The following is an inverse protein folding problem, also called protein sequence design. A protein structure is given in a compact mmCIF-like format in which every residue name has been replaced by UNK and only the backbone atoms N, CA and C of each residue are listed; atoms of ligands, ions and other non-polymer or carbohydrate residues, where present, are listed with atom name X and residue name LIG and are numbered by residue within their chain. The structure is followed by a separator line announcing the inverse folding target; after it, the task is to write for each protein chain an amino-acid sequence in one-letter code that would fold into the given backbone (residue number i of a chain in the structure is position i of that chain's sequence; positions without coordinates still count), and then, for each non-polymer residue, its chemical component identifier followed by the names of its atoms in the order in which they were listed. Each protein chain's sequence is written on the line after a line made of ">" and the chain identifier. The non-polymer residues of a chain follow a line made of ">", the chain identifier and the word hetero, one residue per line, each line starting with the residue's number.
data_IF_431689139072
#
_entry.id   IF_431689139072
#
_cell.length_a   1.000
_cell.length_b   1.000
_cell.length_c   1.000
_cell.angle_alpha   90.00
_cell.angle_beta   90.00
_cell.angle_gamma   90.00
#
_symmetry.space_group_name_H-M   'P 1'
#
loop_
_entity.id
_entity.type
_entity.pdbx_description
1 polymer ?
#
# COMPACT_ATOMS: atom_id res chain seq x y z
N UNK A 1 -60.57 -25.34 -44.51
CA UNK A 1 -58.78 -24.36 -44.62
C UNK A 1 -59.28 -23.61 -42.58
N UNK A 2 -60.46 -23.24 -42.49
CA UNK A 2 -60.35 -22.49 -41.05
C UNK A 2 -59.66 -22.75 -39.96
N UNK A 3 -59.23 -24.47 -39.73
CA UNK A 3 -58.89 -24.98 -38.40
C UNK A 3 -56.85 -24.93 -38.62
N UNK A 4 -56.53 -24.74 -40.03
CA UNK A 4 -54.95 -24.53 -40.16
C UNK A 4 -54.58 -22.87 -40.16
N UNK A 5 -55.81 -22.11 -39.74
CA UNK A 5 -55.66 -20.55 -39.74
C UNK A 5 -55.71 -20.60 -37.97
N UNK A 6 -56.65 -21.19 -37.60
CA UNK A 6 -56.61 -21.05 -36.20
C UNK A 6 -55.14 -21.71 -35.28
N UNK A 7 -54.69 -23.10 -35.85
CA UNK A 7 -52.84 -23.17 -35.19
C UNK A 7 -52.37 -22.42 -35.38
N UNK A 8 -52.13 -21.40 -36.98
CA UNK A 8 -51.22 -20.89 -37.34
C UNK A 8 -51.39 -19.67 -36.19
N UNK A 9 -52.43 -18.65 -35.98
CA UNK A 9 -52.43 -18.01 -34.93
C UNK A 9 -52.46 -18.26 -33.48
N UNK A 10 -52.70 -19.40 -33.09
CA UNK A 10 -52.00 -19.53 -31.93
C UNK A 10 -50.71 -20.10 -32.17
N UNK A 11 -49.64 -20.01 -32.71
CA UNK A 11 -48.54 -20.46 -32.87
C UNK A 11 -47.86 -18.79 -33.15
N UNK A 12 -48.43 -17.68 -33.74
CA UNK A 12 -48.15 -16.47 -33.80
C UNK A 12 -47.98 -15.63 -32.68
N UNK A 13 -49.22 -15.68 -31.29
CA UNK A 13 -49.81 -15.90 -30.45
C UNK A 13 -48.56 -16.16 -29.12
N UNK A 14 -48.15 -17.07 -28.95
CA UNK A 14 -47.18 -17.37 -28.61
C UNK A 14 -45.52 -17.15 -28.88
N UNK A 15 -45.21 -16.98 -29.74
CA UNK A 15 -44.01 -16.83 -30.38
C UNK A 15 -44.05 -15.39 -30.07
N UNK A 16 -44.98 -14.56 -30.19
CA UNK A 16 -45.16 -12.86 -29.89
C UNK A 16 -45.05 -12.70 -27.88
N UNK A 17 -45.70 -13.74 -27.28
CA UNK A 17 -45.34 -13.70 -25.91
C UNK A 17 -44.35 -14.03 -25.87
N UNK A 18 -43.17 -15.15 -26.20
CA UNK A 18 -42.50 -15.47 -26.13
C UNK A 18 -41.41 -14.42 -26.27
N UNK A 19 -41.60 -13.91 -27.16
CA UNK A 19 -40.48 -12.73 -27.74
C UNK A 19 -40.91 -11.58 -26.60
N UNK A 20 -41.98 -11.13 -26.82
CA UNK A 20 -42.08 -9.72 -25.56
C UNK A 20 -41.59 -10.65 -24.09
N UNK A 21 -41.65 -11.45 -23.38
CA UNK A 21 -40.80 -12.19 -22.60
C UNK A 21 -39.80 -11.76 -22.29
N UNK A 22 -38.65 -12.61 -23.47
CA UNK A 22 -37.03 -12.69 -24.10
C UNK A 22 -36.58 -10.75 -24.39
N UNK A 23 -37.79 -9.86 -24.41
CA UNK A 23 -37.63 -8.61 -24.36
C UNK A 23 -37.63 -7.64 -23.44
N UNK A 24 -38.45 -8.35 -22.46
CA UNK A 24 -38.73 -7.80 -21.11
C UNK A 24 -37.16 -8.19 -19.80
N UNK A 25 -37.23 -9.37 -20.51
CA UNK A 25 -35.71 -10.13 -19.60
C UNK A 25 -34.92 -9.42 -20.03
N UNK A 26 -34.47 -9.19 -21.29
CA UNK A 26 -33.06 -8.68 -21.58
C UNK A 26 -33.32 -6.67 -20.96
N UNK A 27 -34.35 -6.29 -20.75
CA UNK A 27 -34.63 -4.63 -20.12
C UNK A 27 -34.14 -5.20 -18.72
N UNK A 28 -34.56 -6.05 -17.94
CA UNK A 28 -33.79 -6.85 -16.75
C UNK A 28 -32.86 -6.39 -16.39
N UNK A 29 -32.43 -7.59 -17.20
CA UNK A 29 -30.35 -8.00 -17.25
C UNK A 29 -29.75 -6.75 -17.90
N UNK A 30 -30.49 -5.55 -18.60
CA UNK A 30 -29.70 -4.65 -19.15
C UNK A 30 -29.37 -3.43 -17.90
N UNK A 31 -30.88 -3.59 -16.78
CA UNK A 31 -30.98 -2.53 -16.38
C UNK A 31 -30.20 -2.67 -14.79
N UNK A 32 -30.22 -4.40 -14.32
CA UNK A 32 -29.46 -4.89 -13.39
C UNK A 32 -27.77 -4.93 -13.79
N UNK A 33 -27.37 -4.66 -15.04
CA UNK A 33 -26.14 -4.98 -15.23
C UNK A 33 -25.27 -2.87 -15.01
N UNK A 34 -26.55 -2.01 -15.41
CA UNK A 34 -26.43 -0.55 -15.75
C UNK A 34 -26.19 -0.29 -14.01
N UNK A 35 -26.77 -0.70 -12.99
CA UNK A 35 -27.05 -0.62 -11.79
C UNK A 35 -25.56 -1.20 -11.06
N UNK A 36 -25.42 -2.26 -11.42
CA UNK A 36 -24.77 -3.14 -10.63
C UNK A 36 -23.06 -2.57 -11.33
N UNK A 37 -23.09 -1.86 -12.39
CA UNK A 37 -21.52 -1.49 -12.73
C UNK A 37 -21.33 0.24 -12.46
N UNK A 38 -22.23 0.92 -11.93
CA UNK A 38 -22.11 2.16 -11.61
C UNK A 38 -21.02 2.20 -10.44
N UNK A 39 -19.99 3.42 -10.85
CA UNK A 39 -18.70 3.14 -9.56
C UNK A 39 -19.22 3.61 -8.35
N UNK A 40 -18.53 3.35 -7.48
CA UNK A 40 -18.73 3.70 -6.04
C UNK A 40 -18.79 4.98 -5.74
N UNK A 41 -19.72 5.62 -4.73
CA UNK A 41 -19.43 6.86 -4.17
C UNK A 41 -17.76 7.23 -3.62
N UNK A 42 -16.73 8.07 -3.74
CA UNK A 42 -15.97 8.19 -3.39
C UNK A 42 -15.73 9.40 -2.58
N UNK A 43 -14.65 9.69 -1.81
CA UNK A 43 -14.33 10.84 -1.00
C UNK A 43 -13.58 11.60 -2.01
N UNK A 44 -13.62 13.05 -2.24
CA UNK A 44 -12.60 13.61 -3.42
C UNK A 44 -11.46 14.45 -2.53
N UNK A 45 -11.19 14.06 -1.36
CA UNK A 45 -10.09 14.71 -0.59
C UNK A 45 -9.07 13.69 -0.48
N UNK A 46 -9.78 12.20 -0.19
CA UNK A 46 -8.89 10.91 -0.45
C UNK A 46 -8.88 9.96 -1.73
N UNK A 47 -9.80 9.96 -2.32
CA UNK A 47 -9.73 9.46 -4.01
C UNK A 47 -10.28 8.20 -2.90
N UNK A 48 -9.93 7.92 -1.77
CA UNK A 48 -11.10 6.16 -1.43
C UNK A 48 -12.46 6.08 -1.39
N UNK A 49 -12.91 4.83 -1.63
CA UNK A 49 -14.41 4.48 -1.94
C UNK A 49 -15.05 5.04 -0.16
N UNK A 50 -16.40 5.54 -0.75
CA UNK A 50 -16.54 5.71 0.75
C UNK A 50 -17.83 4.18 0.96
N UNK A 51 -16.76 3.39 1.99
CA UNK A 51 -17.38 1.99 2.55
C UNK A 51 -16.79 2.09 3.55
N UNK A 52 -17.68 1.21 4.55
CA UNK A 52 -17.44 0.48 5.96
C UNK A 52 -15.98 -0.76 5.96
N UNK A 53 -15.92 -0.88 4.87
CA UNK A 53 -14.54 -1.50 4.79
C UNK A 53 -13.71 -0.69 4.09
N UNK A 54 -12.18 -1.40 5.12
CA UNK A 54 -10.86 -0.32 4.83
C UNK A 54 -10.57 -0.61 3.72
N UNK A 55 -9.76 -0.01 2.70
CA UNK A 55 -9.29 -0.43 0.94
C UNK A 55 -7.50 -1.06 2.08
N UNK A 56 -7.17 -1.94 1.09
CA UNK A 56 -5.47 -2.39 0.80
C UNK A 56 -5.02 -1.29 0.96
N UNK A 57 -3.64 -1.52 1.30
CA UNK A 57 -3.03 -0.06 2.14
C UNK A 57 -1.71 -0.96 2.25
N UNK A 58 -0.77 0.48 1.10
CA UNK A 58 0.51 0.21 0.48
C UNK A 58 1.23 1.57 1.66
N UNK A 59 1.96 1.67 2.71
CA UNK A 59 2.80 2.50 3.19
C UNK A 59 4.13 2.74 2.73
N UNK A 60 4.92 3.35 2.73
CA UNK A 60 6.13 3.70 2.55
C UNK A 60 6.57 4.31 3.65
N UNK A 61 7.81 3.81 3.39
CA UNK A 61 8.39 4.97 5.28
C UNK A 61 9.74 5.30 4.63
N UNK A 62 10.05 6.42 4.59
CA UNK A 62 11.56 6.59 4.45
C UNK A 62 12.00 7.44 5.82
N UNK A 63 13.56 6.30 5.99
CA UNK A 63 13.77 6.69 7.29
C UNK A 63 15.40 7.56 7.15
N UNK A 64 14.58 8.64 7.66
CA UNK A 64 15.98 10.43 6.74
C UNK A 64 17.23 10.30 8.52
N UNK A 65 17.69 9.25 8.68
CA UNK A 65 18.68 9.31 9.66
C UNK A 65 20.31 10.30 9.12
N UNK A 66 20.72 10.29 8.13
CA UNK A 66 21.35 10.84 7.33
C UNK A 66 21.10 11.52 5.73
N UNK A 67 22.03 12.38 5.83
CA UNK A 67 22.17 12.93 4.72
C UNK A 67 21.98 12.18 3.36
N UNK A 68 21.01 11.61 2.09
CA UNK A 68 21.09 11.36 1.08
C UNK A 68 21.81 12.17 -0.26
N UNK A 69 22.84 11.11 -1.02
CA UNK A 69 23.63 12.01 -1.96
C UNK A 69 22.31 12.44 -2.97
N UNK A 70 22.48 12.97 -3.91
CA UNK A 70 21.46 13.57 -5.37
C UNK A 70 21.14 11.81 -5.92
N UNK A 71 22.22 11.03 -6.01
CA UNK A 71 21.99 9.53 -6.51
C UNK A 71 21.14 8.71 -5.93
N UNK A 72 21.00 8.80 -4.31
CA UNK A 72 20.11 7.98 -3.64
C UNK A 72 18.92 8.55 -3.60
N UNK A 73 18.53 9.76 -3.08
CA UNK A 73 17.41 10.88 -3.67
C UNK A 73 16.94 10.27 -4.85
N UNK A 74 17.65 10.04 -5.58
CA UNK A 74 17.05 9.24 -7.12
C UNK A 74 16.60 8.33 -7.14
N UNK A 75 16.64 7.35 -6.33
CA UNK A 75 16.73 6.05 -6.28
C UNK A 75 15.47 5.90 -5.42
N UNK A 76 15.57 6.31 -4.54
CA UNK A 76 14.26 6.88 -3.28
C UNK A 76 12.97 7.57 -4.11
N UNK A 77 13.46 8.07 -4.90
CA UNK A 77 12.12 9.05 -5.88
C UNK A 77 11.98 7.95 -7.13
N UNK A 78 12.46 6.76 -7.59
CA UNK A 78 12.19 6.15 -8.38
C UNK A 78 11.24 4.99 -7.97
N UNK A 79 12.04 4.49 -6.53
CA UNK A 79 11.23 3.65 -5.52
C UNK A 79 9.84 3.93 -5.44
N UNK A 80 9.35 4.91 -4.82
CA UNK A 80 7.54 5.40 -4.75
C UNK A 80 7.06 5.25 -5.73
N UNK A 81 7.60 6.08 -7.35
CA UNK A 81 6.84 6.36 -8.29
C UNK A 81 6.87 4.02 -8.67
N UNK A 82 7.82 3.53 -8.56
CA UNK A 82 7.86 2.42 -8.95
C UNK A 82 6.29 1.00 -8.05
N UNK A 83 6.76 2.11 -6.57
CA UNK A 83 5.68 1.50 -5.86
C UNK A 83 3.73 2.13 -5.98
N UNK A 84 4.23 3.15 -6.13
CA UNK A 84 2.76 3.68 -6.72
C UNK A 84 2.37 3.07 -8.19
N UNK A 85 2.95 2.51 -9.48
CA UNK A 85 2.97 2.12 -10.54
C UNK A 85 2.56 -0.10 -10.28
N UNK A 86 2.70 0.51 -9.21
CA UNK A 86 2.01 -1.70 -8.89
C UNK A 86 0.99 -1.46 -8.29
N UNK A 87 0.07 -0.16 -7.53
CA UNK A 87 -1.11 -0.05 -6.38
C UNK A 87 -2.17 -0.92 -7.38
N UNK A 88 -2.93 -1.42 -7.36
CA UNK A 88 -4.20 -1.97 -7.51
C UNK A 88 -5.32 -0.64 -7.21
N UNK A 89 -6.13 -1.14 -7.95
CA UNK A 89 -7.89 0.29 -8.22
C UNK A 89 -7.87 0.17 -6.71
N UNK A 90 -8.12 1.43 -6.10
CA UNK A 90 -8.62 1.65 -4.62
C UNK A 90 -7.51 1.37 -3.59
N UNK A 91 -6.44 0.96 -4.10
CA UNK A 91 -5.56 0.76 -2.67
C UNK A 91 -4.82 1.41 -2.54
N UNK A 92 -5.07 2.62 -1.25
CA UNK A 92 -4.46 2.93 -0.59
C UNK A 92 -2.66 3.13 -0.77
N UNK A 93 -2.30 4.21 -0.78
CA UNK A 93 -0.87 4.95 -0.47
C UNK A 93 -0.46 5.79 0.17
N UNK A 94 0.08 5.67 1.42
CA UNK A 94 0.19 6.32 2.16
C UNK A 94 2.13 6.88 2.66
N UNK A 95 2.36 7.74 2.30
CA UNK A 95 4.29 7.74 2.25
C UNK A 95 4.10 9.11 3.85
N UNK A 96 5.26 8.16 4.92
CA UNK A 96 5.82 8.44 5.93
C UNK A 96 6.90 8.96 5.79
N UNK A 97 7.42 9.65 6.05
CA UNK A 97 8.80 10.60 6.73
C UNK A 97 9.05 10.21 8.18
N UNK A 98 10.47 9.45 8.48
CA UNK A 98 10.09 9.33 9.82
C UNK A 98 10.98 10.30 10.31
N UNK A 99 10.40 11.03 11.86
CA UNK A 99 11.58 11.80 12.78
C UNK A 99 11.85 11.37 14.14
N UNK A 100 12.79 12.09 14.48
CA UNK A 100 13.69 11.47 15.27
C UNK A 100 13.25 10.91 16.58
N UNK A 101 11.91 10.80 16.71
CA UNK A 101 11.12 10.10 17.97
C UNK A 101 10.86 8.86 17.29
N UNK A 102 10.96 8.74 16.15
CA UNK A 102 10.18 7.66 14.98
C UNK A 102 8.15 7.72 15.30
N UNK A 103 8.01 9.06 15.78
CA UNK A 103 6.33 9.26 15.16
C UNK A 103 6.54 9.77 13.85
N UNK A 104 5.47 9.81 13.00
CA UNK A 104 5.07 10.30 12.09
C UNK A 104 3.72 11.14 12.20
N UNK A 105 2.95 11.76 11.53
CA UNK A 105 1.64 12.23 11.27
C UNK A 105 1.11 11.32 10.86
N UNK A 106 -0.18 10.38 11.54
CA UNK A 106 -0.91 9.06 11.10
C UNK A 106 -1.55 9.65 10.05
N UNK A 107 -1.80 10.73 9.50
CA UNK A 107 -1.99 11.06 8.02
C UNK A 107 -1.53 10.70 6.84
N UNK A 108 -0.01 10.60 7.27
CA UNK A 108 1.28 10.51 6.02
C UNK A 108 1.31 11.83 5.99
N UNK A 109 2.23 12.02 4.70
CA UNK A 109 3.02 13.40 3.62
C UNK A 109 1.85 13.12 2.83
N UNK A 110 1.32 11.96 2.55
CA UNK A 110 0.70 11.65 1.12
C UNK A 110 -0.18 10.82 1.59
N UNK A 111 -1.46 10.39 1.26
CA UNK A 111 -2.52 9.40 1.56
C UNK A 111 -4.02 9.90 0.71
N UNK A 112 -3.22 8.92 -0.36
CA UNK A 112 -4.38 8.45 -1.58
C UNK A 112 -5.18 6.74 -1.74
N UNK A 113 -5.68 7.07 -2.12
CA UNK A 113 -6.39 6.12 -2.83
C UNK A 113 -6.40 5.82 -4.63
N UNK A 114 -5.62 4.43 -5.06
CA UNK A 114 -5.60 4.93 -6.71
C UNK A 114 -6.57 5.04 -6.91
N UNK A 115 -7.23 5.93 -8.08
CA UNK A 115 -8.17 6.44 -8.52
C UNK A 115 -8.79 5.49 -9.83
N UNK A 116 -7.72 4.81 -10.00
CA UNK A 116 -7.10 3.63 -11.41
C UNK A 116 -6.57 4.14 -12.44
N UNK A 117 -5.91 4.02 -13.50
CA UNK A 117 -5.00 4.74 -14.74
C UNK A 117 -5.87 3.92 -16.03
N UNK A 118 -6.06 4.59 -16.96
CA UNK A 118 -6.47 4.05 -18.56
C UNK A 118 -6.29 2.40 -19.04
N UNK A 119 -5.43 1.94 -18.63
CA UNK A 119 -4.56 0.89 -18.87
C UNK A 119 -5.63 -0.77 -18.20
N UNK A 120 -5.56 0.18 -16.60
CA UNK A 120 -6.22 -0.53 -15.34
C UNK A 120 -7.78 -0.84 -15.74
N UNK A 121 -8.12 -0.02 -16.43
CA UNK A 121 -9.97 0.14 -16.77
C UNK A 121 -10.38 -0.36 -18.24
N UNK A 122 -12.09 -1.09 -17.81
CA UNK A 122 -12.04 -1.57 -19.07
C UNK A 122 -13.25 -0.54 -19.95
N UNK A 123 -12.79 -0.20 -21.19
CA UNK A 123 -13.41 1.08 -21.53
C UNK A 123 -14.65 0.76 -22.07
N UNK A 124 -15.64 -0.18 -21.78
CA UNK A 124 -16.57 -0.82 -22.53
C UNK A 124 -17.84 0.27 -21.23
N UNK A 125 -17.03 0.61 -19.82
CA UNK A 125 -17.76 0.52 -19.00
C UNK A 125 -17.47 1.99 -17.93
N UNK A 126 -16.40 2.86 -18.46
CA UNK A 126 -15.83 3.64 -17.72
C UNK A 126 -15.07 4.30 -18.80
N UNK A 127 -15.16 5.73 -18.84
CA UNK A 127 -14.33 6.71 -19.75
C UNK A 127 -12.87 6.77 -19.40
N UNK A 128 -11.86 6.28 -20.02
CA UNK A 128 -10.54 5.77 -19.43
C UNK A 128 -10.06 6.94 -19.60
N UNK A 129 -10.13 8.27 -20.63
CA UNK A 129 -9.23 9.60 -20.36
C UNK A 129 -10.11 10.29 -19.48
N UNK A 130 -11.40 10.17 -18.91
CA UNK A 130 -11.50 10.85 -17.62
C UNK A 130 -10.82 10.07 -16.52
N UNK A 131 -10.47 9.28 -16.43
CA UNK A 131 -9.07 8.17 -15.32
C UNK A 131 -8.12 8.62 -15.51
N UNK A 132 -7.89 8.82 -16.55
CA UNK A 132 -6.42 8.79 -17.10
C UNK A 132 -6.06 10.16 -16.57
N UNK A 133 -6.70 11.47 -16.85
CA UNK A 133 -6.77 12.70 -16.15
C UNK A 133 -6.77 13.06 -14.55
N UNK A 134 -8.02 12.09 -13.94
CA UNK A 134 -8.30 12.51 -12.45
C UNK A 134 -6.87 11.74 -11.86
N UNK A 135 -6.60 10.74 -12.71
CA UNK A 135 -5.07 9.96 -11.92
C UNK A 135 -3.82 11.28 -12.08
N UNK A 136 -3.73 11.71 -12.98
CA UNK A 136 -2.33 12.33 -12.80
C UNK A 136 -2.83 13.60 -12.29
N UNK A 137 -4.18 13.77 -11.93
CA UNK A 137 -4.21 15.74 -11.84
C UNK A 137 -4.44 15.77 -10.41
N UNK A 138 -4.78 14.75 -9.58
CA UNK A 138 -5.44 14.36 -8.35
C UNK A 138 -4.60 13.34 -7.56
N UNK A 139 -3.95 12.53 -8.57
CA UNK A 139 -2.80 11.27 -7.79
C UNK A 139 -1.35 11.60 -7.66
N UNK A 140 -1.31 11.53 -9.11
CA UNK A 140 0.27 11.75 -10.00
C UNK A 140 0.89 12.77 -9.54
N UNK A 141 0.88 13.78 -9.77
CA UNK A 141 0.62 15.42 -9.53
C UNK A 141 1.45 15.63 -8.29
N UNK A 142 0.07 15.32 -7.18
CA UNK A 142 0.35 15.97 -5.89
C UNK A 142 1.48 14.91 -5.21
N UNK A 143 1.42 13.98 -5.65
CA UNK A 143 2.64 12.81 -4.97
C UNK A 143 3.94 12.95 -5.79
N UNK A 144 4.34 13.73 -7.08
CA UNK A 144 5.84 14.50 -7.47
C UNK A 144 6.01 15.39 -6.72
N UNK A 145 4.80 16.79 -6.38
CA UNK A 145 5.22 17.66 -5.77
C UNK A 145 5.87 17.44 -4.43
N UNK A 146 5.26 16.29 -3.60
CA UNK A 146 5.45 15.85 -2.10
C UNK A 146 6.61 15.19 -2.28
N UNK A 147 7.02 14.20 -3.39
CA UNK A 147 8.25 13.60 -3.38
C UNK A 147 9.60 14.65 -3.56
N UNK A 148 9.30 15.53 -3.90
CA UNK A 148 10.97 16.87 -3.98
C UNK A 148 11.26 17.43 -2.90
N UNK A 149 9.90 17.28 -1.93
CA UNK A 149 10.69 17.35 -0.25
C UNK A 149 10.67 16.95 0.41
N UNK A 150 10.41 15.65 0.31
CA UNK A 150 10.10 14.40 0.59
C UNK A 150 11.75 13.71 0.95
N UNK A 151 12.37 13.80 -0.30
CA UNK A 151 13.93 13.33 -1.10
C UNK A 151 15.20 14.23 -0.28
N UNK A 152 14.69 15.56 -0.09
CA UNK A 152 15.38 16.48 0.15
C UNK A 152 16.21 16.15 1.81
N UNK A 153 17.44 15.55 1.89
CA UNK A 153 18.24 15.35 2.40
C UNK A 153 17.80 16.06 4.29
N UNK A 154 17.80 15.58 5.25
CA UNK A 154 17.87 15.83 6.27
C UNK A 154 18.21 14.67 7.32
N UNK A 155 18.76 15.44 8.64
CA UNK A 155 19.48 14.75 9.98
C UNK A 155 18.79 14.47 10.88
N UNK A 156 18.07 13.41 10.98
CA UNK A 156 17.78 12.91 12.09
C UNK A 156 18.42 12.13 13.19
N UNK A 157 18.98 12.38 14.39
CA UNK A 157 19.53 11.61 15.36
C UNK A 157 19.58 10.45 15.80
N UNK A 158 18.20 9.55 15.38
CA UNK A 158 17.50 8.54 15.73
C UNK A 158 16.69 7.63 15.04
N UNK A 159 16.62 6.57 15.03
CA UNK A 159 15.89 5.49 13.90
C UNK A 159 15.40 4.63 14.63
N UNK A 160 14.09 5.01 14.79
CA UNK A 160 13.25 4.08 15.50
C UNK A 160 12.43 3.53 14.82
N UNK A 161 13.27 2.17 13.94
CA UNK A 161 12.54 2.10 12.29
C UNK A 161 11.67 0.96 13.36
N UNK A 162 11.64 0.49 14.37
CA UNK A 162 10.68 -0.86 15.12
C UNK A 162 9.15 -0.65 15.17
N UNK A 163 10.12 0.47 16.08
CA UNK A 163 8.65 1.44 16.56
C UNK A 163 7.90 2.09 15.77
N UNK A 164 8.25 2.40 14.91
CA UNK A 164 7.46 2.97 13.52
C UNK A 164 6.49 2.12 13.00
N UNK A 165 7.01 0.98 12.52
CA UNK A 165 6.16 0.03 12.01
C UNK A 165 5.03 -0.21 12.61
N UNK A 166 5.44 -0.55 13.79
CA UNK A 166 4.50 -0.89 15.06
C UNK A 166 3.57 -0.11 15.36
N UNK A 167 3.81 1.19 15.45
CA UNK A 167 2.77 2.63 15.92
C UNK A 167 1.91 2.89 14.33
N UNK A 168 2.78 2.15 12.89
CA UNK A 168 1.87 2.37 11.93
C UNK A 168 1.00 1.18 11.85
N UNK A 169 1.07 -0.05 12.25
CA UNK A 169 0.20 -0.98 12.65
C UNK A 169 -1.19 -0.83 13.57
N UNK A 170 -1.07 0.36 14.37
CA UNK A 170 -1.82 0.76 15.50
C UNK A 170 -2.91 1.77 14.50
N UNK A 171 -2.22 1.96 13.99
CA UNK A 171 -3.20 3.42 12.78
C UNK A 171 -4.35 2.83 12.48
N UNK A 172 -5.64 3.53 12.64
CA UNK A 172 -7.08 3.13 12.35
C UNK A 172 -7.28 2.55 10.74
N UNK A 173 -6.03 3.14 9.29
CA UNK A 173 -6.02 2.64 7.94
C UNK A 173 -4.96 1.95 8.01
N UNK A 174 -4.04 1.56 9.06
CA UNK A 174 -3.27 0.53 8.59
C UNK A 174 -3.62 -0.69 9.60
N UNK A 175 -4.42 -1.09 10.44
CA UNK A 175 -5.18 -1.65 11.31
C UNK A 175 -5.13 -3.37 10.66
N UNK A 176 -5.44 -4.28 11.72
CA UNK A 176 -5.98 -5.52 11.29
C UNK A 176 -6.67 -5.56 10.20
N UNK A 177 -7.93 -4.63 10.57
CA UNK A 177 -9.01 -4.26 9.28
C UNK A 177 -9.00 -4.22 8.21
N UNK A 178 -7.53 -3.91 7.92
CA UNK A 178 -7.39 -3.21 6.42
C UNK A 178 -6.76 -4.07 5.94
N UNK A 179 -7.39 -4.83 4.55
CA UNK A 179 -6.66 -6.19 3.99
C UNK A 179 -5.20 -6.23 3.11
N UNK A 180 -4.29 -6.66 2.95
CA UNK A 180 -3.00 -6.55 2.15
C UNK A 180 -2.61 -5.98 2.69
N UNK A 181 -1.83 -5.42 3.90
CA UNK A 181 -0.94 -4.36 4.06
C UNK A 181 0.64 -4.91 4.06
N UNK A 182 1.09 -3.50 3.11
CA UNK A 182 1.95 -4.05 2.58
C UNK A 182 2.92 -2.76 2.95
N UNK A 183 4.29 -2.83 3.62
CA UNK A 183 5.10 -1.59 3.83
C UNK A 183 6.55 -1.45 2.99
N UNK A 184 6.75 -1.00 1.93
CA UNK A 184 7.93 -0.54 1.27
C UNK A 184 8.89 0.51 2.77
N UNK A 185 9.87 -0.05 3.03
CA UNK A 185 10.40 0.96 3.99
C UNK A 185 12.38 1.37 3.19
N UNK A 186 12.34 2.49 3.10
CA UNK A 186 13.44 2.97 2.95
C UNK A 186 14.34 3.23 4.11
N UNK A 187 15.82 2.57 4.79
CA UNK A 187 16.49 2.43 5.59
C UNK A 187 17.76 1.84 5.48
N UNK A 188 18.64 2.26 6.15
CA UNK A 188 19.64 1.47 6.41
C UNK A 188 19.61 0.49 7.67
N UNK A 189 18.76 0.63 8.11
CA UNK A 189 18.12 -0.72 9.36
C UNK A 189 19.09 -0.46 10.38
N UNK A 190 19.84 0.44 10.89
CA UNK A 190 21.01 0.72 11.74
C UNK A 190 19.91 1.22 13.36
N UNK A 191 18.86 0.26 14.05
CA UNK A 191 18.45 0.95 14.94
C UNK A 191 18.80 2.08 15.79
N UNK A 192 18.83 2.93 16.10
CA UNK A 192 18.85 3.63 17.45
C UNK A 192 17.78 4.33 18.47
N UNK A 193 17.17 4.01 18.99
CA UNK A 193 16.24 4.13 20.08
C UNK A 193 16.24 3.40 21.39
N UNK A 194 15.35 4.46 22.03
CA UNK A 194 15.44 3.12 23.49
C UNK A 194 15.03 1.84 23.73
N UNK A 195 14.94 1.09 22.71
CA UNK A 195 14.47 -0.02 22.28
C UNK A 195 15.87 -0.69 22.42
N UNK A 196 16.98 -0.05 21.22
CA UNK A 196 18.26 -1.16 21.41
C UNK A 196 18.86 0.08 20.66
N UNK A 197 20.55 -0.05 20.08
CA UNK A 197 21.14 0.60 19.73
C UNK A 197 22.25 -0.14 18.75
N UNK A 198 22.47 -0.30 17.68
CA UNK A 198 23.04 -0.76 16.47
C UNK A 198 24.38 -0.45 16.40
N UNK A 199 25.00 0.67 16.74
CA UNK A 199 25.93 1.81 17.08
C UNK A 199 27.03 0.98 17.90
N UNK A 200 28.40 0.93 17.67
CA UNK A 200 28.90 0.61 18.54
C UNK A 200 29.83 -0.75 18.33
N UNK A 201 29.80 -1.44 16.73
CA UNK A 201 31.65 -2.42 16.73
C UNK A 201 31.27 -2.21 15.09
N UNK A 202 32.84 -1.91 14.96
CA UNK A 202 33.49 -1.92 13.36
C UNK A 202 32.97 -2.85 12.60
N UNK A 203 31.74 -2.87 12.05
CA UNK A 203 31.14 -3.99 11.17
C UNK A 203 30.55 -5.01 11.81
N UNK A 204 30.53 -5.20 13.00
CA UNK A 204 29.73 -5.85 13.39
C UNK A 204 28.79 -5.84 14.48
N UNK A 205 27.79 -6.61 14.69
CA UNK A 205 26.18 -6.08 15.79
C UNK A 205 27.60 -6.32 16.62
N UNK A 206 26.77 -5.46 18.28
CA UNK A 206 27.69 -5.07 18.98
C UNK A 206 27.34 -6.31 20.36
N UNK A 207 27.98 -6.86 21.01
CA UNK A 207 27.75 -7.84 22.08
C UNK A 207 27.08 -7.92 23.10
N UNK A 208 26.40 -6.56 23.01
CA UNK A 208 25.65 -5.84 23.86
C UNK A 208 24.02 -6.10 23.07
N UNK A 209 23.56 -6.62 22.29
CA UNK A 209 22.50 -6.35 20.98
C UNK A 209 21.43 -7.51 22.02
N UNK A 210 20.27 -6.92 22.16
CA UNK A 210 19.74 -7.88 23.05
C UNK A 210 19.36 -9.10 21.79
N UNK A 211 18.85 -9.68 22.51
CA UNK A 211 18.36 -11.27 21.50
C UNK A 211 16.94 -10.84 21.28
N UNK A 212 16.61 -11.19 20.04
CA UNK A 212 15.67 -11.07 19.04
C UNK A 212 14.13 -11.53 19.76
N UNK A 213 14.25 -12.47 20.48
CA UNK A 213 12.43 -13.23 20.50
C UNK A 213 12.29 -12.04 21.55
N UNK A 214 13.26 -11.45 22.48
CA UNK A 214 12.66 -10.70 23.66
C UNK A 214 12.41 -9.29 22.84
N UNK A 215 13.21 -8.59 22.39
CA UNK A 215 12.83 -7.56 20.93
C UNK A 215 11.57 -7.73 20.73
N UNK A 216 11.12 -8.87 19.87
CA UNK A 216 9.85 -8.65 19.65
C UNK A 216 9.01 -9.33 20.18
N UNK A 217 9.00 -10.02 21.70
CA UNK A 217 7.91 -9.81 22.81
C UNK A 217 8.07 -8.45 23.27
N UNK A 218 9.03 -7.65 23.60
CA UNK A 218 9.47 -6.32 24.21
C UNK A 218 7.93 -5.42 23.28
N UNK A 219 8.13 -5.60 21.62
CA UNK A 219 7.70 -4.80 21.24
C UNK A 219 5.80 -5.44 21.13
N UNK A 220 5.56 -6.62 20.89
CA UNK A 220 4.18 -7.21 21.29
C UNK A 220 3.53 -6.92 22.84
N UNK A 221 4.63 -6.51 23.97
CA UNK A 221 3.99 -6.37 25.00
C UNK A 221 3.43 -4.53 24.94
N UNK A 222 4.25 -3.58 23.89
CA UNK A 222 3.94 -2.51 24.18
C UNK A 222 3.04 -1.91 23.21
N UNK A 223 3.05 -3.08 21.90
CA UNK A 223 2.26 -2.15 20.19
C UNK A 223 1.02 -3.40 20.12
N UNK A 224 0.96 -4.92 20.54
CA UNK A 224 0.14 -5.99 19.74
C UNK A 224 0.81 -6.34 19.54
N UNK A 225 0.20 -7.32 18.32
CA UNK A 225 -0.06 -7.99 17.39
C UNK A 225 -0.10 -7.19 16.03
N UNK A 226 0.17 -5.66 16.39
CA UNK A 226 -0.50 -4.76 14.89
C UNK A 226 0.26 -4.95 13.82
N UNK A 227 2.23 -5.58 13.87
CA UNK A 227 2.15 -6.34 12.25
C UNK A 227 2.36 -7.23 12.39
N UNK A 228 1.34 -8.23 12.54
CA UNK A 228 1.17 -9.51 12.33
C UNK A 228 0.48 -9.74 10.89
N UNK A 229 1.05 -10.24 10.00
CA UNK A 229 0.35 -10.29 8.54
C UNK A 229 0.77 -8.78 7.63
N UNK A 230 1.94 -8.48 8.02
CA UNK A 230 2.23 -7.12 7.26
C UNK A 230 2.97 -8.03 6.34
N UNK A 231 3.50 -7.49 5.00
CA UNK A 231 4.37 -8.39 4.12
C UNK A 231 5.06 -6.78 3.61
N UNK A 232 6.77 -6.91 4.40
CA UNK A 232 7.71 -5.47 4.23
C UNK A 232 8.51 -6.07 3.47
N UNK A 233 8.58 -4.45 2.37
CA UNK A 233 9.77 -4.76 1.30
C UNK A 233 10.92 -3.91 1.98
N UNK A 234 11.90 -4.24 2.88
CA UNK A 234 12.95 -3.53 2.79
C UNK A 234 14.09 -2.84 1.65
N UNK A 235 13.81 -1.73 1.38
CA UNK A 235 14.75 -1.11 0.44
C UNK A 235 16.08 -0.58 1.27
N UNK A 236 17.45 -1.49 1.29
CA UNK A 236 18.29 -1.08 2.37
C UNK A 236 19.03 -0.26 1.49
N UNK A 237 19.73 0.69 2.34
CA UNK A 237 20.70 1.99 2.11
C UNK A 237 22.10 0.98 2.65
N UNK A 238 23.08 1.08 1.90
CA UNK A 238 24.16 0.66 1.95
C UNK A 238 25.42 1.67 2.51
N UNK A 239 25.66 1.37 3.63
CA UNK A 239 26.47 2.16 4.68
C UNK A 239 27.86 1.89 4.11
N UNK A 240 28.94 2.46 3.63
CA UNK A 240 29.71 1.87 3.52
C UNK A 240 31.03 1.02 4.27
N UNK A 241 30.65 1.32 6.34
CA UNK A 241 31.54 1.09 7.05
C UNK A 241 30.26 -0.12 7.71
N UNK A 242 29.22 -0.37 7.21
CA UNK A 242 28.07 -1.38 7.36
C UNK A 242 27.91 -2.72 7.00
N UNK A 243 28.40 -2.10 5.45
CA UNK A 243 27.27 -3.14 4.30
C UNK A 243 27.64 -4.56 4.61
N UNK A 244 28.55 -5.14 5.16
CA UNK A 244 29.02 -6.59 4.87
C UNK A 244 27.73 -6.62 6.29
N UNK A 245 28.00 -6.28 7.22
CA UNK A 245 27.07 -6.15 8.61
C UNK A 245 25.52 -6.25 8.63
N UNK A 246 24.94 -5.11 7.61
CA UNK A 246 23.83 -5.58 6.88
C UNK A 246 23.62 -6.25 6.34
N UNK A 247 23.98 -6.75 5.13
CA UNK A 247 23.68 -7.94 4.51
C UNK A 247 23.75 -9.32 5.17
N UNK A 248 24.75 -9.53 6.73
CA UNK A 248 24.94 -10.35 6.95
C UNK A 248 24.23 -10.58 8.45
N UNK A 249 24.70 -10.58 9.08
CA UNK A 249 24.51 -10.25 10.75
C UNK A 249 23.01 -9.49 11.05
N UNK A 250 23.32 -8.49 10.39
CA UNK A 250 22.27 -7.79 10.71
C UNK A 250 20.77 -7.99 10.07
N UNK A 251 20.90 -8.36 8.94
CA UNK A 251 19.69 -8.72 8.10
C UNK A 251 19.18 -9.94 8.83
N UNK A 252 20.02 -11.05 9.34
CA UNK A 252 19.63 -12.44 10.09
C UNK A 252 18.76 -11.82 11.13
N UNK A 253 19.33 -10.93 11.97
CA UNK A 253 19.02 -10.45 13.27
C UNK A 253 17.58 -10.07 13.05
N UNK A 254 17.36 -8.85 11.90
CA UNK A 254 15.78 -8.51 11.54
C UNK A 254 14.99 -9.59 11.26
N UNK A 255 15.03 -10.52 10.44
CA UNK A 255 14.50 -11.40 9.82
C UNK A 255 14.12 -12.29 11.39
N UNK A 256 14.92 -12.55 12.03
CA UNK A 256 14.09 -13.41 13.38
C UNK A 256 13.27 -12.30 13.63
N UNK A 257 13.69 -11.17 14.25
CA UNK A 257 12.39 -10.28 15.08
C UNK A 257 11.19 -10.22 14.05
N UNK A 258 11.90 -10.07 12.69
CA UNK A 258 9.91 -9.88 12.03
C UNK A 258 9.57 -11.32 11.87
N UNK A 259 9.46 -12.36 11.66
CA UNK A 259 9.65 -13.42 12.05
C UNK A 259 8.27 -13.72 13.26
N UNK A 260 9.39 -13.80 14.69
CA UNK A 260 8.63 -13.53 15.55
C UNK A 260 7.04 -12.45 15.53
N UNK A 261 7.13 -11.54 15.06
CA UNK A 261 6.20 -10.49 15.02
C UNK A 261 5.34 -10.77 13.70
N UNK A 262 4.84 -11.84 13.05
CA UNK A 262 4.05 -12.67 11.69
C UNK A 262 4.42 -11.69 10.64
N UNK A 263 5.68 -11.06 10.47
CA UNK A 263 5.78 -9.92 9.43
C UNK A 263 6.74 -11.10 7.98
N UNK A 264 6.46 -11.13 6.93
CA UNK A 264 6.88 -11.77 5.93
C UNK A 264 7.82 -10.00 5.28
N UNK A 265 9.28 -10.75 5.02
CA UNK A 265 9.65 -9.71 4.47
C UNK A 265 10.52 -10.15 3.33
N UNK A 266 11.14 -8.97 2.70
CA UNK A 266 11.52 -9.21 1.45
C UNK A 266 12.32 -8.18 1.19
N UNK A 267 13.73 -8.40 1.39
CA UNK A 267 15.04 -7.66 1.12
C UNK A 267 15.35 -7.20 -0.71
N UNK A 268 15.92 -5.62 -0.66
CA UNK A 268 16.25 -5.84 -1.92
C UNK A 268 17.30 -4.30 -1.13
N UNK A 269 18.25 -3.95 -2.25
CA UNK A 269 18.94 -2.88 -2.41
C UNK A 269 18.22 -1.67 -2.78
N UNK A 270 18.68 -0.73 -2.47
CA UNK A 270 18.07 0.70 -3.00
C UNK A 270 18.58 1.18 -4.31
#
# INVERSE_FOLDING_TARGET
>A
MARRRRSRQKKQRNQAILNFVLAGLAVVIIGFAFFALQPAPYDELTLCEISDELPPHTAVIIDKTDEYSEQQASLIAATIRRTRDRLEIGERLTLFELDQDGQFDPRGEFSLCNPGRGDQVNPLFRNPEQIEVRFNDKFDRPLETILEDLVTPKEAPNSPVLEALARLGQTDAFSRRAPQRRVVIISDMLQNSDLFTIYGGGGALPETMPDAIAVADGTMRRFGDSLNGVDLEIRLIPRQRYVDMQRGALKAYWDEVFRELGVSVTWRDL
#
